data_IF_133919397889
#
_entry.id   IF_133919397889
#
_cell.length_a   1.000
_cell.length_b   1.000
_cell.length_c   1.000
_cell.angle_alpha   90.00
_cell.angle_beta   90.00
_cell.angle_gamma   90.00
#
_symmetry.space_group_name_H-M   'P 1'
#
loop_
_entity.id
_entity.type
_entity.pdbx_description
1 polymer ?
#
# COMPACT_ATOMS: atom_id res chain seq x y z
N UNK A 1 -8.05 -9.02 0.02
CA UNK A 1 -8.09 -9.37 0.95
C UNK A 1 -6.99 -8.82 2.05
N UNK A 2 -6.91 -8.94 3.28
CA UNK A 2 -5.89 -8.24 4.08
C UNK A 2 -6.38 -6.42 4.63
N UNK A 3 -5.27 -5.78 5.38
CA UNK A 3 -5.88 -4.37 5.57
C UNK A 3 -6.62 -3.93 4.74
N UNK A 4 -5.73 -3.49 3.40
CA UNK A 4 -6.41 -2.54 2.67
C UNK A 4 -7.05 -2.80 1.92
N UNK A 5 -8.01 -3.80 2.11
CA UNK A 5 -9.41 -4.75 1.40
C UNK A 5 -10.34 -4.19 2.33
N UNK A 6 -10.17 -4.65 3.74
CA UNK A 6 -11.01 -4.35 4.73
C UNK A 6 -11.50 -2.43 4.52
N UNK A 7 -10.42 -1.57 4.93
CA UNK A 7 -10.41 -0.28 4.26
C UNK A 7 -11.38 0.08 3.57
N UNK A 8 -10.85 -0.38 2.18
CA UNK A 8 -11.76 -0.02 1.08
C UNK A 8 -13.39 -0.89 0.48
N UNK A 9 -13.46 -1.87 1.53
CA UNK A 9 -14.81 -2.10 1.75
C UNK A 9 -15.70 -1.08 2.75
N UNK A 10 -14.91 -0.78 3.67
CA UNK A 10 -15.77 0.33 4.43
C UNK A 10 -15.61 1.96 3.77
N UNK A 11 -14.63 2.37 3.06
CA UNK A 11 -14.85 3.44 2.56
C UNK A 11 -16.03 3.43 1.56
N UNK A 12 -15.64 2.30 0.35
CA UNK A 12 -16.79 2.14 -0.78
C UNK A 12 -18.35 2.12 -0.37
N UNK A 13 -18.41 2.04 1.02
CA UNK A 13 -20.13 1.58 1.88
C UNK A 13 -20.20 3.15 2.80
N UNK A 14 -19.60 3.21 3.24
CA UNK A 14 -20.33 4.67 3.89
C UNK A 14 -19.36 6.06 3.81
N UNK A 15 -18.41 5.67 3.58
CA UNK A 15 -17.46 7.50 3.42
C UNK A 15 -15.94 7.18 2.44
N UNK A 16 -17.07 7.49 1.07
CA UNK A 16 -16.63 7.13 0.00
C UNK A 16 -14.83 8.79 -0.24
N UNK A 17 -13.50 7.97 -0.04
CA UNK A 17 -12.58 9.40 0.34
C UNK A 17 -11.49 8.09 -0.47
N UNK A 18 -10.57 8.86 -1.46
CA UNK A 18 -9.08 8.56 -1.64
C UNK A 18 -8.31 7.83 -0.40
N UNK A 19 -8.10 6.46 -1.69
CA UNK A 19 -7.10 5.26 -0.96
C UNK A 19 -5.77 5.11 -1.71
N UNK A 20 -4.91 5.20 -1.43
CA UNK A 20 -4.14 4.05 -2.04
C UNK A 20 -3.52 2.94 -0.77
N UNK A 21 -2.62 1.89 -1.26
CA UNK A 21 -1.75 0.83 -0.70
C UNK A 21 -1.00 0.85 -1.17
N UNK A 22 0.31 0.22 0.23
CA UNK A 22 1.59 -0.25 -0.13
C UNK A 22 1.63 -1.31 0.46
N UNK A 23 1.81 -2.16 -0.38
CA UNK A 23 1.88 -3.51 0.00
C UNK A 23 2.18 -4.31 -1.15
N UNK A 24 2.75 -5.78 -0.85
CA UNK A 24 3.22 -6.90 -2.15
C UNK A 24 2.24 -7.16 -3.02
N UNK A 25 2.62 -6.81 -4.13
CA UNK A 25 1.76 -7.01 -5.47
C UNK A 25 1.73 -8.34 -6.24
N UNK A 26 0.87 -8.95 -5.02
CA UNK A 26 0.20 -10.47 -5.28
C UNK A 26 1.13 -11.64 -6.15
N UNK A 27 2.63 -11.36 -5.30
CA UNK A 27 3.36 -12.67 -5.29
C UNK A 27 3.96 -13.09 -4.20
N UNK A 28 4.84 -13.79 -4.36
CA UNK A 28 5.24 -15.07 -3.65
C UNK A 28 6.38 -14.28 -3.07
N UNK A 29 6.86 -14.21 -1.75
CA UNK A 29 8.34 -14.27 -0.84
C UNK A 29 9.43 -14.83 -1.77
N UNK A 30 10.37 -13.68 -1.49
CA UNK A 30 11.76 -15.12 -2.18
C UNK A 30 12.60 -14.65 -0.59
N UNK A 31 13.76 -15.56 -0.70
CA UNK A 31 14.73 -15.80 0.09
C UNK A 31 15.56 -14.58 -0.03
N UNK A 32 16.52 -13.78 0.72
CA UNK A 32 17.33 -12.67 0.75
C UNK A 32 17.11 -11.63 1.68
N UNK A 33 18.35 -10.85 1.60
CA UNK A 33 18.25 -9.62 2.82
C UNK A 33 17.10 -9.36 3.02
N UNK A 34 16.06 -8.94 4.17
CA UNK A 34 14.72 -8.68 4.10
C UNK A 34 15.25 -7.01 4.16
N UNK A 35 15.80 -5.94 3.88
CA UNK A 35 15.74 -4.97 2.81
C UNK A 35 16.31 -4.53 1.83
N UNK A 36 16.39 -5.65 1.62
CA UNK A 36 16.75 -5.75 -0.15
C UNK A 36 15.47 -5.93 -1.04
N UNK A 37 14.89 -7.17 -0.22
CA UNK A 37 13.68 -7.61 -0.59
C UNK A 37 12.27 -6.29 -0.15
N UNK A 38 12.54 -5.45 0.75
CA UNK A 38 12.01 -4.43 0.93
C UNK A 38 12.17 -3.40 -0.20
N UNK A 39 13.10 -3.03 -0.50
CA UNK A 39 13.59 -2.50 -1.80
C UNK A 39 12.59 -2.80 -3.18
N UNK A 40 13.11 -4.20 -3.37
CA UNK A 40 12.34 -4.44 -4.20
C UNK A 40 10.88 -4.54 -4.22
N UNK A 41 10.41 -4.79 -3.61
CA UNK A 41 8.68 -5.03 -3.53
C UNK A 41 7.95 -3.17 -3.01
N UNK A 42 8.98 -2.70 -2.96
CA UNK A 42 8.11 -0.78 -2.84
C UNK A 42 7.45 -1.18 -1.28
N UNK A 43 8.26 -1.75 -0.34
CA UNK A 43 7.89 -1.20 1.04
C UNK A 43 8.66 -0.61 1.95
N UNK A 44 9.37 0.72 1.20
CA UNK A 44 9.91 1.58 2.19
C UNK A 44 9.29 2.42 2.65
N UNK A 45 9.70 3.42 3.53
CA UNK A 45 9.53 4.71 3.67
C UNK A 45 9.06 5.83 2.73
N UNK A 46 10.11 5.50 1.61
CA UNK A 46 9.79 6.26 0.32
C UNK A 46 8.51 6.12 -0.50
N UNK A 47 8.58 4.96 -0.14
CA UNK A 47 6.86 4.09 -0.87
C UNK A 47 5.95 4.98 -0.50
N UNK A 48 5.75 4.95 0.89
CA UNK A 48 4.93 5.02 1.91
C UNK A 48 4.34 6.57 1.73
N UNK A 49 6.09 7.73 1.58
CA UNK A 49 5.65 8.78 1.52
C UNK A 49 4.93 9.18 -0.03
N UNK A 50 5.48 8.57 -1.14
CA UNK A 50 5.23 8.96 -2.37
C UNK A 50 3.58 8.76 -2.22
N UNK A 51 2.97 7.33 -2.15
CA UNK A 51 1.73 7.13 -1.78
C UNK A 51 0.99 8.19 -0.70
N UNK A 52 0.91 8.74 0.53
CA UNK A 52 0.44 9.20 1.20
C UNK A 52 0.44 10.75 0.75
N UNK A 53 1.27 11.25 -0.08
CA UNK A 53 1.30 12.18 -1.05
C UNK A 53 0.30 12.55 -2.28
N UNK A 54 0.47 11.22 -2.90
CA UNK A 54 -0.59 11.13 -3.96
C UNK A 54 -2.61 10.82 -3.48
N UNK A 55 -2.57 10.08 -2.34
CA UNK A 55 -4.08 10.20 -1.68
C UNK A 55 -4.28 11.69 -1.36
N UNK A 56 -3.46 12.40 -0.46
CA UNK A 56 -3.68 13.88 -0.71
C UNK A 56 -4.18 14.60 -1.83
N UNK A 57 -3.09 14.43 -3.08
CA UNK A 57 -3.70 15.13 -4.24
C UNK A 57 -4.97 14.96 -4.60
N UNK A 58 -5.64 13.56 -4.48
CA UNK A 58 -6.46 13.50 -4.90
C UNK A 58 -8.50 13.90 -3.82
N UNK A 59 -8.05 14.76 -3.12
CA UNK A 59 -9.31 15.33 -2.32
C UNK A 59 -9.23 16.27 -3.01
#
# INVERSE_FOLDING_TARGET
GGLGDSIAQLLSRELPTPLEMVAMNDSFGESGPPMKLMEKYGLTSKEIITSAKKVINRK
#
